data_IF_224757374824
#
_entry.id   IF_224757374824
#
_cell.length_a   1.000
_cell.length_b   1.000
_cell.length_c   1.000
_cell.angle_alpha   90.00
_cell.angle_beta   90.00
_cell.angle_gamma   90.00
#
_symmetry.space_group_name_H-M   'P 1'
#
loop_
_entity.id
_entity.type
_entity.pdbx_description
1 polymer ?
#
# COMPACT_ATOMS: atom_id res chain seq x y z
N UNK A 1 -9.07 -0.29 -13.17
CA UNK A 1 -8.53 1.20 -12.19
C UNK A 1 -7.12 1.78 -12.67
N UNK A 2 -6.70 2.96 -13.39
CA UNK A 2 -5.22 3.71 -13.21
C UNK A 2 -4.93 4.40 -12.15
N UNK A 3 -4.34 4.52 -11.14
CA UNK A 3 -3.92 5.44 -10.38
C UNK A 3 -2.99 5.80 -10.42
N UNK A 4 -2.82 7.35 -10.06
CA UNK A 4 -1.85 8.19 -10.20
C UNK A 4 -1.21 8.91 -9.10
N UNK A 5 -0.30 8.52 -8.63
CA UNK A 5 0.27 8.73 -7.13
C UNK A 5 0.81 10.20 -7.47
N UNK A 6 0.45 10.98 -6.82
CA UNK A 6 1.34 12.38 -6.58
C UNK A 6 1.56 12.85 -5.41
N UNK A 7 2.92 13.10 -5.26
CA UNK A 7 3.41 13.62 -4.22
C UNK A 7 3.58 15.05 -3.72
N UNK A 8 2.85 16.15 -3.34
CA UNK A 8 3.17 17.29 -2.55
C UNK A 8 3.88 17.70 -1.23
N UNK A 9 4.64 18.56 -1.82
CA UNK A 9 5.02 19.59 -0.02
C UNK A 9 4.27 21.10 0.26
N UNK A 10 4.29 20.93 1.16
CA UNK A 10 3.95 22.08 1.92
C UNK A 10 5.11 22.96 2.41
N UNK A 11 4.77 24.51 2.46
CA UNK A 11 5.66 25.36 2.80
C UNK A 11 5.10 25.42 4.64
N UNK A 12 6.54 26.24 4.65
CA UNK A 12 6.58 26.32 6.39
C UNK A 12 5.41 26.98 6.93
N UNK A 13 3.87 27.93 6.10
CA UNK A 13 2.66 28.07 6.30
C UNK A 13 2.10 27.24 6.45
N UNK A 14 1.86 26.07 5.96
CA UNK A 14 0.93 25.05 5.13
C UNK A 14 0.82 25.13 3.67
N UNK A 15 0.91 26.03 3.24
CA UNK A 15 0.37 25.83 1.80
C UNK A 15 1.59 25.00 0.90
N UNK A 16 0.44 24.65 -0.66
CA UNK A 16 1.33 23.95 -1.66
C UNK A 16 2.60 24.94 -2.18
N UNK A 17 3.58 24.12 -2.14
CA UNK A 17 4.44 24.73 -2.83
C UNK A 17 4.41 24.53 -4.25
N UNK A 18 3.62 23.78 -5.00
CA UNK A 18 3.41 24.01 -5.96
C UNK A 18 1.69 23.27 -6.26
N UNK A 19 0.81 23.83 -7.30
CA UNK A 19 -0.30 23.16 -7.79
C UNK A 19 -0.21 22.58 -8.49
N UNK A 20 -0.59 21.47 -9.05
CA UNK A 20 -0.29 20.67 -9.78
C UNK A 20 -1.66 21.47 -11.02
N UNK A 21 -1.17 20.99 -12.47
CA UNK A 21 -2.63 21.43 -13.28
C UNK A 21 -3.38 20.02 -13.69
N UNK A 22 -4.56 20.72 -13.26
CA UNK A 22 -5.81 19.78 -12.85
C UNK A 22 -6.49 19.35 -14.15
N UNK A 23 -7.05 18.26 -14.88
CA UNK A 23 -8.17 18.61 -16.06
C UNK A 23 -9.08 19.68 -15.85
N UNK A 24 -9.38 20.10 -16.92
CA UNK A 24 -10.26 21.40 -17.47
C UNK A 24 -11.94 20.90 -17.04
N UNK A 25 -12.43 21.36 -16.57
CA UNK A 25 -14.18 21.56 -16.27
C UNK A 25 -14.52 20.28 -15.71
N UNK A 26 -13.12 19.73 -14.97
CA UNK A 26 -13.82 18.18 -13.94
C UNK A 26 -13.70 18.45 -12.46
N UNK A 27 -15.00 17.83 -12.10
CA UNK A 27 -14.66 17.87 -10.62
C UNK A 27 -13.91 16.30 -9.65
N UNK A 28 -13.04 16.84 -8.76
CA UNK A 28 -12.28 15.83 -8.51
C UNK A 28 -12.49 15.64 -6.57
N UNK A 29 -12.50 14.68 -6.44
CA UNK A 29 -11.74 14.67 -4.91
C UNK A 29 -10.64 14.34 -4.75
N UNK A 30 -10.80 15.07 -3.76
CA UNK A 30 -8.97 15.25 -3.44
C UNK A 30 -8.67 14.43 -1.81
N UNK A 31 -7.71 13.02 -1.40
CA UNK A 31 -7.94 12.26 -0.15
C UNK A 31 -6.13 13.06 0.09
N UNK A 32 -6.23 13.74 1.37
CA UNK A 32 -5.00 14.47 1.52
C UNK A 32 -5.03 13.11 3.06
N UNK A 33 -3.65 12.53 2.29
CA UNK A 33 -2.64 12.02 3.79
C UNK A 33 -1.55 12.56 3.91
N UNK A 34 -1.17 12.72 5.23
CA UNK A 34 0.12 13.39 5.85
C UNK A 34 1.27 11.97 5.58
N UNK A 35 2.14 12.33 4.74
CA UNK A 35 3.09 11.20 4.54
C UNK A 35 4.22 11.50 6.32
N UNK A 36 3.85 10.52 7.06
CA UNK A 36 4.39 10.36 8.21
C UNK A 36 6.18 10.17 7.85
N UNK A 37 7.13 10.78 8.29
CA UNK A 37 8.40 10.58 8.10
C UNK A 37 8.73 8.84 8.06
N UNK A 38 9.56 8.16 7.11
CA UNK A 38 9.83 6.91 7.94
C UNK A 38 10.35 7.10 9.26
N UNK A 39 10.06 7.04 10.32
CA UNK A 39 11.06 7.29 12.00
C UNK A 39 11.54 6.04 11.41
N UNK A 40 12.74 5.62 11.51
CA UNK A 40 13.50 4.44 11.96
C UNK A 40 13.50 3.53 12.56
N UNK A 41 12.00 3.71 13.05
CA UNK A 41 11.39 2.78 14.51
C UNK A 41 10.97 1.77 13.43
N UNK A 42 10.39 1.97 12.49
CA UNK A 42 9.46 0.73 11.60
C UNK A 42 9.90 -0.08 10.67
N UNK A 43 11.44 -0.59 11.41
CA UNK A 43 11.58 -2.14 11.07
C UNK A 43 11.67 -2.98 11.97
N UNK A 44 10.52 -2.65 12.76
CA UNK A 44 9.78 -3.70 13.69
C UNK A 44 8.65 -4.60 12.55
N UNK A 45 9.49 -4.83 10.87
CA UNK A 45 9.17 -5.73 10.63
C UNK A 45 8.15 -7.16 11.33
N UNK A 46 6.90 -7.46 10.76
CA UNK A 46 5.93 -8.26 12.02
C UNK A 46 7.11 -9.44 11.47
N UNK A 47 7.63 -10.21 12.87
CA UNK A 47 8.56 -11.21 13.02
C UNK A 47 7.29 -12.57 13.14
N UNK A 48 7.23 -13.44 12.13
CA UNK A 48 6.90 -14.59 12.88
C UNK A 48 6.94 -14.74 14.19
N UNK A 49 6.13 -15.66 15.34
CA UNK A 49 6.47 -15.62 16.63
C UNK A 49 7.71 -16.79 16.85
N UNK A 50 8.60 -16.49 17.87
CA UNK A 50 9.79 -16.99 18.01
C UNK A 50 9.83 -18.85 18.03
N UNK A 51 8.92 -19.33 18.09
CA UNK A 51 8.81 -20.61 17.93
C UNK A 51 8.24 -21.48 16.61
N UNK A 52 7.80 -20.45 15.70
CA UNK A 52 8.22 -20.78 13.84
C UNK A 52 8.82 -20.13 13.38
N UNK A 53 9.37 -19.22 13.60
CA UNK A 53 10.67 -18.27 13.09
C UNK A 53 11.72 -19.29 12.45
N UNK A 54 11.82 -19.28 11.14
CA UNK A 54 13.46 -20.09 10.78
C UNK A 54 12.89 -21.52 10.46
N UNK A 55 11.30 -22.08 10.79
CA UNK A 55 10.93 -23.09 10.94
C UNK A 55 10.03 -23.72 9.56
N UNK A 56 9.91 -22.43 9.05
CA UNK A 56 9.03 -22.98 7.77
C UNK A 56 9.96 -22.97 6.61
N UNK A 57 9.37 -23.64 5.97
CA UNK A 57 9.98 -23.89 4.47
C UNK A 57 8.77 -23.76 3.47
N UNK A 58 8.80 -22.79 2.55
CA UNK A 58 8.02 -22.85 1.63
C UNK A 58 7.81 -23.85 0.55
N UNK A 59 6.78 -24.81 0.44
CA UNK A 59 7.28 -26.09 -0.56
C UNK A 59 7.18 -25.32 -1.64
N UNK A 60 6.56 -24.55 -2.51
CA UNK A 60 5.51 -23.87 -3.45
C UNK A 60 5.74 -22.74 -3.54
N UNK A 61 5.72 -22.04 -4.81
CA UNK A 61 4.48 -21.05 -4.61
C UNK A 61 3.38 -20.65 -4.28
N UNK A 62 3.19 -19.50 -3.29
CA UNK A 62 1.95 -19.17 -2.96
C UNK A 62 1.48 -17.93 -3.65
N UNK A 63 1.82 -17.24 -4.51
CA UNK A 63 1.18 -16.19 -5.34
C UNK A 63 0.01 -17.41 -6.21
N UNK A 64 0.13 -18.44 -6.16
CA UNK A 64 -0.85 -18.60 -6.91
C UNK A 64 -2.27 -19.92 -6.30
N UNK A 65 -3.62 -19.59 -6.47
CA UNK A 65 -4.50 -20.99 -5.52
C UNK A 65 -4.50 -21.95 -6.97
N UNK A 66 -4.84 -22.97 -6.32
CA UNK A 66 -5.55 -23.59 -7.12
C UNK A 66 -7.05 -23.43 -7.75
N UNK A 67 -6.88 -23.50 -9.05
CA UNK A 67 -8.23 -23.00 -9.52
C UNK A 67 -9.77 -22.95 -8.99
N UNK A 68 -10.27 -21.81 -8.65
CA UNK A 68 -11.68 -22.26 -8.11
C UNK A 68 -12.72 -23.21 -8.23
N UNK A 69 -12.70 -23.72 -9.45
CA UNK A 69 -13.68 -24.90 -9.42
C UNK A 69 -12.65 -26.22 -8.87
N UNK A 70 -11.61 -25.98 -8.64
CA UNK A 70 -11.15 -27.01 -7.79
C UNK A 70 -11.13 -26.68 -5.79
N UNK A 71 -12.40 -25.64 -5.41
CA UNK A 71 -12.19 -25.27 -4.75
C UNK A 71 -13.43 -26.33 -3.50
N UNK A 72 -13.27 -27.39 -4.42
CA UNK A 72 -14.49 -28.64 -3.56
C UNK A 72 -15.97 -27.23 -2.82
N UNK A 73 -16.23 -26.54 -3.59
CA UNK A 73 -17.34 -25.46 -2.95
C UNK A 73 -18.81 -25.97 -3.28
N UNK A 74 -19.12 -27.04 -2.63
CA UNK A 74 -20.76 -27.54 -2.75
C UNK A 74 -21.68 -26.81 -2.08
N UNK A 75 -22.31 -26.34 -3.44
CA UNK A 75 -23.49 -25.56 -3.07
C UNK A 75 -24.91 -26.42 -3.05
#
# INVERSE_FOLDING_TARGET
MNTKRLILETDAMGNLKQVPKLPPNQQLEVIIMPVEEPTGADDKRRQPHPEIAGKIKLLDDIFDSIPAADWNLNS
#
